data_IF_041100416411
#
_entry.id   IF_041100416411
#
_cell.length_a   1.000
_cell.length_b   1.000
_cell.length_c   1.000
_cell.angle_alpha   90.00
_cell.angle_beta   90.00
_cell.angle_gamma   90.00
#
_symmetry.space_group_name_H-M   'P 1'
#
loop_
_entity.id
_entity.type
_entity.pdbx_description
1 polymer ?
#
# COMPACT_ATOMS: atom_id res chain seq x y z
N UNK A 1 -26.31 20.10 -22.76
CA UNK A 1 -25.97 18.66 -21.76
C UNK A 1 -26.61 17.82 -20.73
N UNK A 2 -27.88 16.99 -21.31
CA UNK A 2 -28.63 16.25 -20.54
C UNK A 2 -27.43 15.86 -19.60
N UNK A 3 -28.06 15.60 -18.02
CA UNK A 3 -27.64 15.10 -16.81
C UNK A 3 -27.96 13.60 -17.08
N UNK A 4 -26.62 12.67 -16.69
CA UNK A 4 -26.80 11.52 -16.93
C UNK A 4 -27.43 11.12 -15.57
N UNK A 5 -29.02 10.13 -15.85
CA UNK A 5 -29.00 9.92 -14.52
C UNK A 5 -29.16 8.56 -14.00
N UNK A 6 -29.27 8.17 -12.98
CA UNK A 6 -28.55 6.47 -12.34
C UNK A 6 -29.04 5.08 -13.45
N UNK A 7 -30.25 6.07 -13.70
CA UNK A 7 -31.10 4.91 -14.74
C UNK A 7 -30.81 4.52 -15.83
N UNK A 8 -30.47 5.82 -16.87
CA UNK A 8 -29.76 6.06 -17.63
C UNK A 8 -28.19 5.50 -18.01
N UNK A 9 -27.64 5.30 -16.60
CA UNK A 9 -26.41 4.91 -17.15
C UNK A 9 -26.48 3.31 -16.57
N UNK A 10 -27.80 2.55 -15.99
CA UNK A 10 -27.82 0.99 -16.37
C UNK A 10 -28.98 0.82 -17.34
N UNK A 11 -29.11 1.86 -17.82
CA UNK A 11 -30.09 1.68 -19.41
C UNK A 11 -29.24 1.45 -20.52
N UNK A 12 -28.12 2.12 -20.57
CA UNK A 12 -27.12 1.50 -21.52
C UNK A 12 -26.61 0.51 -21.40
N UNK A 13 -27.09 -0.37 -21.99
CA UNK A 13 -26.63 -1.87 -21.80
C UNK A 13 -25.53 -1.58 -23.36
N UNK A 14 -24.63 -1.02 -23.59
CA UNK A 14 -23.30 -1.01 -24.26
C UNK A 14 -22.80 -1.57 -23.22
N UNK A 15 -21.81 -3.04 -24.11
CA UNK A 15 -20.85 -3.32 -22.84
C UNK A 15 -19.80 -2.09 -22.36
N UNK A 16 -19.28 -1.99 -21.55
CA UNK A 16 -18.67 -1.19 -20.89
C UNK A 16 -17.70 -1.68 -21.58
N UNK A 17 -16.09 -0.98 -22.08
CA UNK A 17 -15.51 -1.28 -22.76
C UNK A 17 -14.32 -1.97 -21.69
N UNK A 18 -13.87 -3.19 -21.76
CA UNK A 18 -12.33 -3.66 -20.71
C UNK A 18 -11.91 -2.43 -20.11
N UNK A 19 -11.69 -2.76 -18.90
CA UNK A 19 -10.46 -1.76 -17.94
C UNK A 19 -9.59 -1.36 -18.65
N UNK A 20 -8.82 -2.51 -18.71
CA UNK A 20 -7.14 -2.49 -19.31
C UNK A 20 -7.50 -1.39 -21.25
N UNK A 21 -8.59 -1.49 -21.89
CA UNK A 21 -8.87 -0.46 -23.16
C UNK A 21 -9.26 1.00 -22.39
N UNK A 22 -9.85 1.12 -21.56
CA UNK A 22 -9.86 2.62 -20.56
C UNK A 22 -8.54 2.90 -19.96
N UNK A 23 -7.70 1.86 -19.41
CA UNK A 23 -6.36 2.58 -19.16
C UNK A 23 -5.34 2.50 -20.11
N UNK A 24 -5.71 1.55 -21.11
CA UNK A 24 -4.51 1.86 -22.43
C UNK A 24 -4.71 3.31 -23.15
N UNK A 25 -5.87 3.58 -23.12
CA UNK A 25 -7.07 4.93 -23.96
C UNK A 25 -6.23 5.88 -22.74
N UNK A 26 -6.66 6.31 -21.33
CA UNK A 26 -6.15 7.48 -20.73
C UNK A 26 -4.60 7.51 -20.74
N UNK A 27 -3.27 6.36 -20.52
CA UNK A 27 -2.26 6.81 -21.17
C UNK A 27 -1.81 7.52 -22.29
N UNK A 28 -2.93 7.08 -22.73
CA UNK A 28 -2.29 7.87 -24.59
C UNK A 28 -2.87 9.05 -24.33
N UNK A 29 -3.84 9.56 -24.25
CA UNK A 29 -4.75 10.72 -23.99
C UNK A 29 -4.45 12.20 -22.83
N UNK A 30 -4.35 11.65 -21.59
CA UNK A 30 -4.77 12.16 -20.52
C UNK A 30 -3.00 12.68 -20.65
N UNK A 31 -2.83 14.51 -20.55
CA UNK A 31 -1.73 15.24 -20.13
C UNK A 31 -0.98 15.30 -19.40
N UNK A 32 -1.69 14.74 -17.70
CA UNK A 32 -0.65 14.42 -16.88
C UNK A 32 0.06 13.21 -17.08
N UNK A 33 -0.35 12.10 -17.36
CA UNK A 33 -0.02 10.69 -17.40
C UNK A 33 1.11 10.83 -18.51
N UNK A 34 0.64 11.82 -19.62
CA UNK A 34 1.73 11.77 -20.71
C UNK A 34 3.23 12.17 -20.01
N UNK A 35 3.00 13.61 -19.29
CA UNK A 35 3.78 14.36 -18.82
C UNK A 35 4.98 13.44 -17.72
N UNK A 36 4.21 12.38 -16.70
CA UNK A 36 4.63 11.70 -15.56
C UNK A 36 4.83 10.50 -15.50
N UNK A 37 4.23 9.65 -16.77
CA UNK A 37 4.89 8.43 -16.70
C UNK A 37 6.23 7.80 -16.90
N UNK A 38 7.22 8.97 -17.40
CA UNK A 38 8.51 8.68 -17.34
C UNK A 38 9.44 8.92 -16.10
N UNK A 39 8.20 9.56 -15.00
CA UNK A 39 9.69 10.11 -13.94
C UNK A 39 9.92 8.84 -13.16
N UNK A 40 8.94 7.50 -13.17
CA UNK A 40 9.50 6.60 -11.73
C UNK A 40 9.25 5.00 -12.84
N UNK A 41 10.47 4.28 -13.20
CA UNK A 41 10.47 2.63 -13.26
C UNK A 41 10.38 1.71 -12.50
N UNK A 42 8.98 1.33 -12.27
CA UNK A 42 9.01 0.23 -11.61
C UNK A 42 9.83 -1.18 -12.01
N UNK A 43 10.01 -1.77 -10.77
CA UNK A 43 11.00 -2.75 -10.79
C UNK A 43 9.71 -3.83 -11.32
N UNK A 44 10.44 -4.89 -12.05
CA UNK A 44 9.76 -6.85 -11.99
C UNK A 44 9.14 -7.05 -10.84
N UNK A 45 8.02 -7.30 -11.16
CA UNK A 45 6.70 -8.28 -9.98
C UNK A 45 5.96 -6.99 -9.49
N UNK A 46 5.95 -5.78 -10.18
CA UNK A 46 5.20 -4.52 -9.59
C UNK A 46 4.16 -4.11 -10.73
N UNK A 47 3.40 -3.64 -10.80
CA UNK A 47 2.20 -2.53 -11.76
C UNK A 47 3.47 -1.31 -12.02
N UNK A 48 3.11 -1.27 -13.34
CA UNK A 48 3.70 -0.56 -13.92
C UNK A 48 3.01 1.38 -13.48
N UNK A 49 4.57 2.13 -13.45
CA UNK A 49 3.87 3.45 -12.79
C UNK A 49 2.73 4.12 -14.16
N UNK A 50 3.06 3.92 -14.98
CA UNK A 50 2.11 4.58 -16.44
C UNK A 50 0.49 3.59 -15.94
N UNK A 51 0.24 2.87 -15.46
CA UNK A 51 -0.64 1.84 -15.71
C UNK A 51 -1.41 2.52 -14.26
N UNK A 52 -0.22 2.48 -13.04
CA UNK A 52 -1.00 2.88 -11.74
C UNK A 52 -1.94 4.31 -12.23
N UNK A 53 -1.05 5.01 -12.58
CA UNK A 53 -1.11 6.52 -13.14
C UNK A 53 -2.61 6.79 -13.38
N UNK A 54 -2.79 5.80 -14.92
CA UNK A 54 -4.14 6.00 -15.59
C UNK A 54 -5.72 5.08 -14.71
N UNK A 55 -5.03 4.26 -13.35
CA UNK A 55 -5.90 3.85 -12.66
C UNK A 55 -6.31 4.86 -11.62
N UNK A 56 -5.47 5.78 -11.18
CA UNK A 56 -5.94 6.91 -10.17
C UNK A 56 -6.38 7.85 -11.03
N UNK A 57 -6.03 8.26 -12.36
CA UNK A 57 -7.33 8.80 -13.12
C UNK A 57 -8.47 8.56 -13.48
N UNK A 58 -8.84 7.38 -13.40
CA UNK A 58 -9.97 7.06 -13.64
C UNK A 58 -10.85 6.87 -12.91
N UNK A 59 -10.08 6.38 -11.28
CA UNK A 59 -11.34 6.68 -10.32
C UNK A 59 -11.39 8.06 -10.11
N UNK A 60 -10.42 9.41 -10.18
CA UNK A 60 -10.07 10.33 -10.08
C UNK A 60 -11.35 10.97 -10.50
N UNK A 61 -11.59 10.49 -11.87
CA UNK A 61 -12.66 11.24 -13.05
C UNK A 61 -14.06 10.80 -12.70
N UNK A 62 -14.33 9.79 -11.84
CA UNK A 62 -14.96 9.25 -11.24
C UNK A 62 -15.74 10.66 -10.38
N UNK A 63 -15.25 11.13 -9.79
CA UNK A 63 -15.35 12.13 -8.19
C UNK A 63 -16.89 12.63 -8.72
N UNK A 64 -17.50 13.86 -9.47
CA UNK A 64 -18.33 14.51 -9.60
C UNK A 64 -19.50 13.27 -9.30
N UNK A 65 -19.74 12.02 -10.30
CA UNK A 65 -20.28 10.67 -10.44
C UNK A 65 -20.91 10.44 -9.04
N UNK A 66 -19.72 10.08 -8.20
CA UNK A 66 -19.78 9.78 -6.84
C UNK A 66 -20.43 10.81 -5.75
N UNK A 67 -20.39 12.24 -5.94
CA UNK A 67 -20.97 12.77 -5.21
C UNK A 67 -22.32 13.35 -5.61
N UNK A 68 -22.81 12.87 -6.82
CA UNK A 68 -23.98 12.72 -7.16
C UNK A 68 -25.15 11.68 -6.92
N UNK A 69 -24.26 10.15 -6.67
CA UNK A 69 -24.48 9.49 -6.26
C UNK A 69 -24.44 9.25 -4.88
N UNK A 70 -24.19 10.21 -4.13
CA UNK A 70 -23.78 10.21 -2.45
C UNK A 70 -23.03 8.68 -2.39
N UNK A 71 -21.98 8.39 -2.86
CA UNK A 71 -21.33 7.31 -2.62
C UNK A 71 -20.00 7.66 -1.78
N UNK A 72 -20.03 7.73 -0.39
CA UNK A 72 -18.97 7.93 0.42
C UNK A 72 -17.49 7.21 0.21
N UNK A 73 -17.76 5.81 0.06
CA UNK A 73 -16.36 5.57 -0.39
C UNK A 73 -15.56 5.88 -2.25
N UNK A 74 -16.78 5.92 -2.81
CA UNK A 74 -15.42 6.00 -4.00
C UNK A 74 -15.05 7.73 -4.14
N UNK A 75 -16.20 8.04 -3.74
CA UNK A 75 -15.92 9.92 -3.35
C UNK A 75 -14.57 10.17 -2.54
N UNK A 76 -14.38 9.70 -1.62
CA UNK A 76 -12.95 9.23 -0.69
C UNK A 76 -11.80 9.12 -1.46
N UNK A 77 -12.35 7.77 -1.97
CA UNK A 77 -11.22 7.38 -3.23
C UNK A 77 -10.49 8.24 -3.74
N UNK A 78 -11.69 9.20 -5.14
CA UNK A 78 -11.31 9.90 -6.22
C UNK A 78 -10.43 11.11 -5.25
N UNK A 79 -11.30 11.61 -4.19
CA UNK A 79 -10.82 12.96 -3.66
C UNK A 79 -8.73 12.40 -3.44
N UNK A 80 -8.76 11.18 -2.55
CA UNK A 80 -7.43 10.54 -2.46
C UNK A 80 -6.93 10.59 -3.45
N UNK A 81 -7.26 9.66 -4.67
CA UNK A 81 -6.32 9.93 -5.84
C UNK A 81 -5.95 11.20 -6.31
N UNK A 82 -7.21 12.23 -6.51
CA UNK A 82 -6.60 13.58 -6.64
C UNK A 82 -5.27 14.14 -6.11
N UNK A 83 -5.82 13.91 -4.54
CA UNK A 83 -4.83 14.42 -3.76
C UNK A 83 -3.37 14.03 -3.99
N UNK A 84 -3.22 12.73 -4.14
CA UNK A 84 -1.64 12.68 -4.38
C UNK A 84 -1.08 12.55 -5.50
N UNK A 85 -2.06 13.14 -6.91
CA UNK A 85 -1.74 13.95 -7.70
C UNK A 85 -1.19 15.19 -7.28
N UNK A 86 -1.47 16.08 -6.59
CA UNK A 86 -1.34 17.40 -6.50
C UNK A 86 -0.32 17.30 -5.66
N UNK A 87 -0.25 16.83 -4.70
CA UNK A 87 1.17 16.70 -3.90
C UNK A 87 2.74 15.75 -4.72
N UNK A 88 2.21 15.20 -5.90
CA UNK A 88 3.58 14.42 -6.58
C UNK A 88 3.31 12.90 -5.76
N UNK A 89 2.80 12.79 -4.46
CA UNK A 89 3.03 11.52 -4.01
C UNK A 89 4.08 10.11 -4.44
N UNK A 90 5.47 10.18 -3.98
CA UNK A 90 5.94 9.26 -4.21
C UNK A 90 5.90 7.96 -4.66
N UNK A 91 6.29 7.22 -5.46
CA UNK A 91 6.22 5.70 -5.22
C UNK A 91 6.62 5.21 -3.83
N UNK A 92 6.46 3.72 -3.10
CA UNK A 92 7.18 3.08 -2.42
C UNK A 92 7.10 1.85 -2.38
N UNK A 93 7.87 1.12 -2.98
CA UNK A 93 8.26 -0.86 -3.36
C UNK A 93 8.05 -1.24 -2.07
N UNK A 94 7.67 -1.99 -1.47
CA UNK A 94 7.21 -2.84 -0.64
C UNK A 94 8.40 -4.10 -1.01
N UNK A 95 9.26 -4.70 -0.29
CA UNK A 95 10.04 -6.10 -0.57
C UNK A 95 9.02 -7.22 -0.28
N UNK A 96 9.13 -7.97 -1.06
CA UNK A 96 8.54 -9.36 -0.93
C UNK A 96 8.35 -9.81 0.70
N UNK A 97 9.62 -10.05 1.01
CA UNK A 97 10.18 -10.47 1.90
C UNK A 97 9.57 -9.57 3.27
N UNK A 98 9.38 -8.56 2.79
CA UNK A 98 9.31 -7.63 3.98
C UNK A 98 7.07 -7.64 4.65
N UNK A 99 6.80 -7.72 3.00
CA UNK A 99 5.07 -7.76 3.15
C UNK A 99 5.50 -9.29 3.88
N UNK A 100 5.69 -9.76 3.58
CA UNK A 100 5.48 -11.42 4.59
C UNK A 100 5.58 -11.37 5.77
N UNK A 101 6.85 -10.44 6.48
CA UNK A 101 6.89 -10.21 7.94
C UNK A 101 5.85 -9.73 8.40
N UNK A 102 5.39 -8.42 6.98
CA UNK A 102 3.88 -7.18 7.95
C UNK A 102 3.31 -8.68 8.26
N UNK A 103 2.57 -9.54 7.61
CA UNK A 103 1.68 -10.24 7.00
C UNK A 103 1.38 -10.87 8.81
N UNK A 104 2.73 -11.26 9.61
CA UNK A 104 3.15 -11.69 10.75
C UNK A 104 3.18 -10.75 11.96
N UNK A 105 2.99 -9.83 11.52
CA UNK A 105 2.64 -8.08 12.53
C UNK A 105 1.65 -8.10 13.23
N UNK A 106 1.20 -7.76 13.81
CA UNK A 106 -0.13 -7.72 13.83
C UNK A 106 -0.37 -5.79 13.49
N UNK A 107 -1.47 -5.52 12.61
CA UNK A 107 -1.72 -3.93 12.83
C UNK A 107 -1.43 -3.32 13.98
N UNK A 108 -0.26 -2.53 14.19
CA UNK A 108 -0.04 -1.52 15.18
C UNK A 108 -1.25 -0.41 15.13
N UNK A 109 -1.96 0.20 16.68
CA UNK A 109 -2.55 0.96 16.64
C UNK A 109 -1.61 2.71 16.05
N UNK A 110 -1.79 3.00 15.53
CA UNK A 110 -1.40 4.65 15.25
C UNK A 110 -1.99 5.52 16.11
N UNK A 111 -0.69 6.26 17.07
CA UNK A 111 -1.04 7.47 18.01
C UNK A 111 -1.05 8.48 16.99
N UNK A 112 -2.13 9.47 17.46
CA UNK A 112 -2.29 10.88 16.99
C UNK A 112 -1.26 11.69 16.51
N UNK A 113 -0.34 11.47 17.26
CA UNK A 113 0.96 12.76 17.41
C UNK A 113 2.31 11.86 16.03
N UNK A 114 2.25 10.82 15.59
CA UNK A 114 3.00 10.17 14.70
C UNK A 114 3.58 11.20 13.71
N UNK A 115 4.46 11.74 13.73
CA UNK A 115 5.32 12.69 12.71
C UNK A 115 4.92 12.83 11.38
N UNK A 116 4.60 13.73 11.09
CA UNK A 116 4.62 14.57 9.63
C UNK A 116 5.50 14.30 8.50
N UNK A 117 6.51 13.48 8.74
CA UNK A 117 7.22 13.41 7.38
C UNK A 117 6.93 13.09 6.04
N UNK A 118 6.01 12.35 5.71
CA UNK A 118 5.59 11.75 4.73
C UNK A 118 3.78 11.81 4.53
N UNK A 119 3.04 13.16 4.03
CA UNK A 119 1.99 13.06 3.89
C UNK A 119 1.02 12.52 3.25
N UNK A 120 1.68 11.91 2.09
CA UNK A 120 1.18 10.70 1.44
C UNK A 120 2.06 10.29 0.70
N UNK A 121 1.84 8.64 -0.04
CA UNK A 121 2.73 8.44 -0.99
C UNK A 121 2.07 6.88 -1.71
N UNK A 122 2.71 6.77 -2.48
CA UNK A 122 1.91 5.56 -2.95
C UNK A 122 2.61 3.87 -2.98
N UNK A 123 2.15 3.26 -1.94
CA UNK A 123 2.88 1.98 -1.79
C UNK A 123 2.37 1.12 -3.05
N UNK A 124 3.52 0.83 -3.45
CA UNK A 124 3.58 -0.46 -4.82
C UNK A 124 4.02 -1.20 -4.03
N UNK A 125 2.84 -2.73 -4.17
CA UNK A 125 2.96 -4.14 -3.44
C UNK A 125 3.06 -4.74 -4.79
N UNK A 126 4.12 -5.96 -3.98
CA UNK A 126 4.63 -6.66 -5.23
C UNK A 126 3.39 -7.52 -5.50
N UNK A 127 3.65 -8.23 -7.16
CA UNK A 127 2.53 -9.01 -7.22
C UNK A 127 2.38 -10.30 -6.07
N UNK A 128 0.60 -10.49 -6.04
CA UNK A 128 0.68 -11.36 -5.61
C UNK A 128 0.08 -11.08 -3.52
N UNK A 129 0.79 -10.10 -3.27
CA UNK A 129 0.71 -9.58 -1.60
C UNK A 129 -0.90 -9.38 -1.73
N UNK A 130 -1.17 -8.62 -2.23
CA UNK A 130 -2.86 -8.29 -1.76
C UNK A 130 -3.89 -8.28 -2.76
N UNK A 131 -4.94 -9.11 -2.39
CA UNK A 131 -6.30 -9.32 -3.35
C UNK A 131 -7.25 -9.12 -2.44
N UNK A 132 -8.75 -8.76 -3.59
CA UNK A 132 -9.65 -8.83 -2.65
C UNK A 132 -10.63 -10.13 -2.46
N UNK A 133 -11.90 -9.38 -1.53
CA UNK A 133 -12.24 -11.33 -1.47
C UNK A 133 -12.49 -11.56 -2.62
N UNK A 134 -12.76 -11.06 -3.78
CA UNK A 134 -13.15 -11.74 -5.11
C UNK A 134 -11.74 -12.31 -6.15
N UNK A 135 -11.12 -12.14 -5.19
CA UNK A 135 -9.47 -12.64 -6.52
C UNK A 135 -9.50 -11.14 -6.40
N UNK A 136 -9.50 -10.44 -6.76
CA UNK A 136 -8.49 -9.53 -7.77
C UNK A 136 -7.59 -8.74 -6.94
N UNK A 137 -6.30 -8.64 -7.74
CA UNK A 137 -5.45 -7.82 -7.32
C UNK A 137 -5.18 -6.58 -7.10
N UNK A 138 -4.86 -5.79 -5.52
CA UNK A 138 -4.81 -4.62 -5.33
C UNK A 138 -3.27 -4.20 -5.21
N UNK A 139 -2.43 -3.75 -6.53
CA UNK A 139 -1.30 -3.60 -6.68
C UNK A 139 -0.47 -2.25 -5.73
N UNK A 140 -1.51 -1.18 -5.79
CA UNK A 140 -1.11 -0.40 -5.15
C UNK A 140 -2.53 0.36 -3.82
N UNK A 141 -1.55 0.65 -2.81
CA UNK A 141 -2.43 1.26 -1.83
C UNK A 141 -1.92 2.68 -2.15
N UNK A 142 -2.69 3.63 -2.18
CA UNK A 142 -2.34 5.32 -1.39
C UNK A 142 -2.57 5.27 0.03
N UNK A 143 -1.65 5.83 0.32
CA UNK A 143 -1.49 6.16 1.85
C UNK A 143 -1.38 7.84 2.13
N UNK A 144 -2.45 8.11 2.66
CA UNK A 144 -1.89 9.79 2.94
C UNK A 144 -2.74 10.38 4.78
N UNK A 145 -1.90 10.76 4.88
CA UNK A 145 -1.91 11.76 6.39
C UNK A 145 -3.30 12.76 6.33
N UNK A 146 -4.38 11.86 6.92
CA UNK A 146 -5.64 12.80 7.18
C UNK A 146 -5.57 14.01 7.77
N UNK A 147 -4.37 14.60 8.72
CA UNK A 147 -4.01 15.86 8.97
C UNK A 147 -3.52 16.98 7.49
N UNK A 148 -2.67 16.18 6.60
CA UNK A 148 -1.78 17.23 5.66
C UNK A 148 -3.93 16.58 4.48
N UNK A 149 -4.40 16.49 4.23
CA UNK A 149 -5.79 16.31 3.72
C UNK A 149 -7.05 17.39 3.88
N UNK A 150 -6.58 17.91 5.57
CA UNK A 150 -7.74 18.45 5.97
C UNK A 150 -8.67 19.87 5.39
N UNK A 151 -8.17 20.35 4.44
CA UNK A 151 -8.46 21.32 3.87
C UNK A 151 -9.59 20.51 2.33
N UNK A 152 -9.13 19.42 2.15
CA UNK A 152 -9.74 18.64 1.03
C UNK A 152 -10.57 17.63 1.63
N UNK A 153 -11.15 17.85 2.73
CA UNK A 153 -12.10 16.72 3.44
C UNK A 153 -12.95 17.67 3.92
N UNK A 154 -14.50 16.85 3.56
CA UNK A 154 -15.54 17.68 3.87
C UNK A 154 -16.01 17.49 5.43
N UNK A 155 -16.31 18.85 5.60
CA UNK A 155 -16.31 19.33 7.29
C UNK A 155 -16.24 18.37 8.40
N UNK A 156 -17.38 17.43 7.59
CA UNK A 156 -17.81 16.47 9.08
C UNK A 156 -16.76 15.70 8.84
N UNK A 157 -15.44 15.45 8.26
CA UNK A 157 -14.38 14.65 8.00
C UNK A 157 -12.98 15.57 8.90
N UNK A 158 -13.00 17.04 8.61
CA UNK A 158 -12.17 17.65 9.39
C UNK A 158 -11.29 17.21 10.54
N UNK A 159 -12.44 16.34 11.51
CA UNK A 159 -12.11 15.95 12.74
C UNK A 159 -11.13 14.96 12.78
N UNK A 160 -10.87 13.89 11.54
CA UNK A 160 -10.70 12.82 11.82
C UNK A 160 -9.06 12.96 11.69
N UNK A 161 -7.99 12.44 13.06
CA UNK A 161 -6.62 12.04 12.86
C UNK A 161 -6.59 10.63 12.13
N UNK A 162 -5.21 10.86 11.85
CA UNK A 162 -4.75 9.01 11.32
C UNK A 162 -4.43 9.19 9.74
N UNK A 163 -4.78 8.00 9.31
CA UNK A 163 -4.31 7.91 7.75
C UNK A 163 -5.42 7.38 6.85
N UNK A 164 -5.65 8.27 5.72
CA UNK A 164 -6.90 7.18 4.79
C UNK A 164 -5.56 6.55 4.07
N UNK A 165 -5.85 4.69 3.92
CA UNK A 165 -5.67 4.54 2.95
C UNK A 165 -6.54 4.01 1.41
N UNK A 166 -6.26 3.98 0.51
CA UNK A 166 -6.85 3.67 -0.66
C UNK A 166 -6.23 2.47 -1.36
N UNK A 167 -7.03 1.47 -1.52
CA UNK A 167 -6.25 -0.03 -2.52
C UNK A 167 -7.59 0.32 -3.65
N UNK A 168 -6.68 0.00 -4.50
CA UNK A 168 -7.06 0.76 -6.19
C UNK A 168 -6.95 -1.05 -7.00
N UNK A 169 -7.78 -1.70 -7.03
CA UNK A 169 -7.79 -2.90 -7.47
C UNK A 169 -7.63 -3.18 -9.09
N UNK A 170 -7.52 -3.75 -9.75
CA UNK A 170 -7.32 -4.48 -11.06
C UNK A 170 -8.72 -4.59 -11.94
N UNK A 171 -9.53 -4.28 -11.01
CA UNK A 171 -10.89 -4.30 -11.99
C UNK A 171 -11.72 -2.98 -11.82
N UNK A 172 -10.68 -2.16 -11.49
CA UNK A 172 -11.67 -0.44 -11.05
C UNK A 172 -12.41 -0.79 -10.04
N UNK A 173 -12.13 -1.15 -8.68
CA UNK A 173 -13.04 -1.44 -7.73
C UNK A 173 -11.82 -0.32 -6.55
N UNK A 174 -12.68 0.61 -5.81
CA UNK A 174 -11.54 0.81 -4.86
C UNK A 174 -11.93 0.66 -3.85
N UNK A 175 -10.67 0.56 -2.50
CA UNK A 175 -10.97 -0.46 -1.14
C UNK A 175 -10.60 0.73 0.19
N UNK A 176 -11.72 0.95 0.92
CA UNK A 176 -11.17 1.70 2.32
C UNK A 176 -10.54 1.27 3.29
N UNK A 177 -9.54 1.86 3.95
CA UNK A 177 -9.47 1.35 5.54
C UNK A 177 -10.49 1.40 6.56
N UNK A 178 -10.36 0.68 7.59
CA UNK A 178 -11.04 1.10 8.58
C UNK A 178 -10.97 2.40 9.66
N UNK A 179 -9.83 2.54 9.70
CA UNK A 179 -9.65 4.02 10.12
C UNK A 179 -10.23 5.00 9.22
N UNK A 180 -10.48 5.60 7.88
CA UNK A 180 -11.49 5.87 7.26
C UNK A 180 -13.10 5.93 7.45
N UNK A 181 -13.40 4.58 8.37
CA UNK A 181 -14.86 4.38 8.42
C UNK A 181 -15.25 4.37 9.69
N UNK A 182 -14.63 4.86 11.25
CA UNK A 182 -15.11 4.63 12.16
C UNK A 182 -16.85 5.72 12.36
N UNK A 183 -16.73 6.41 11.11
CA UNK A 183 -17.84 7.57 11.02
C UNK A 183 -18.45 7.10 9.51
N UNK A 184 -18.82 5.97 8.74
CA UNK A 184 -19.52 5.72 7.75
C UNK A 184 -20.17 4.48 7.43
N UNK A 185 -20.59 3.65 9.05
CA UNK A 185 -20.89 2.43 9.23
C UNK A 185 -20.80 0.99 8.12
N UNK A 186 -19.90 0.06 9.22
CA UNK A 186 -19.59 -0.96 9.03
C UNK A 186 -20.58 -1.79 7.71
N UNK A 187 -19.90 -2.81 6.74
CA UNK A 187 -20.50 -3.54 6.03
C UNK A 187 -19.67 -4.59 6.39
N UNK A 188 -20.10 -5.74 7.49
CA UNK A 188 -19.26 -6.75 7.83
C UNK A 188 -19.23 -7.70 6.93
N UNK A 189 -17.98 -8.28 7.19
CA UNK A 189 -17.38 -9.19 5.99
C UNK A 189 -18.02 -10.21 5.93
N UNK A 190 -18.31 -10.93 5.08
CA UNK A 190 -19.65 -12.42 5.14
C UNK A 190 -18.63 -13.22 4.19
N UNK A 191 -17.47 -13.06 4.17
CA UNK A 191 -16.97 -14.79 3.30
C UNK A 191 -14.97 -14.86 3.94
N UNK A 192 -14.97 -16.62 3.58
CA UNK A 192 -14.19 -16.94 4.25
C UNK A 192 -12.53 -16.34 3.31
N UNK A 193 -11.51 -16.69 3.89
CA UNK A 193 -10.07 -16.12 3.20
C UNK A 193 -10.04 -16.81 1.96
N UNK A 194 -9.85 -16.35 0.76
CA UNK A 194 -9.43 -16.71 -0.38
C UNK A 194 -7.99 -16.80 -0.97
N UNK A 195 -7.15 -16.08 -0.06
CA UNK A 195 -5.90 -15.50 -0.89
C UNK A 195 -5.04 -16.84 -1.43
N UNK A 196 -3.86 -16.53 -2.62
CA UNK A 196 -3.14 -17.90 -3.05
C UNK A 196 -2.45 -18.38 -1.70
N UNK A 197 -2.43 -19.87 -2.55
CA UNK A 197 -1.64 -20.60 -1.19
C UNK A 197 -0.55 -20.69 -1.13
N UNK A 198 0.07 -19.69 -1.61
CA UNK A 198 1.49 -19.34 -1.10
C UNK A 198 1.67 -18.32 -0.53
N UNK A 199 0.73 -17.55 -0.03
CA UNK A 199 0.37 -16.51 0.48
C UNK A 199 -0.63 -16.79 2.06
N UNK A 200 -0.28 -17.43 2.46
CA UNK A 200 -1.11 -17.97 3.74
C UNK A 200 -1.27 -16.64 5.40
N UNK A 201 -2.55 -16.20 4.93
CA UNK A 201 -2.01 -15.61 6.51
C UNK A 201 -2.59 -16.37 7.10
N UNK A 202 -2.76 -15.78 8.58
CA UNK A 202 -2.64 -16.82 9.76
C UNK A 202 -4.46 -16.87 10.00
N UNK A 203 -4.65 -18.04 9.72
CA UNK A 203 -6.70 -19.17 10.04
C UNK A 203 -6.88 -18.20 10.94
N UNK A 204 -6.34 -18.12 11.94
CA UNK A 204 -7.09 -17.07 13.66
C UNK A 204 -7.00 -16.16 13.51
N UNK A 205 -6.84 -15.23 12.39
CA UNK A 205 -7.58 -14.04 11.60
C UNK A 205 -7.91 -14.05 10.16
N UNK A 206 -9.24 -14.27 10.05
CA UNK A 206 -10.32 -13.96 9.47
C UNK A 206 -9.96 -12.30 9.09
N UNK A 207 -9.29 -11.56 8.51
CA UNK A 207 -8.93 -10.09 8.10
C UNK A 207 -9.89 -10.23 6.54
N UNK A 208 -10.88 -9.20 6.80
CA UNK A 208 -11.02 -8.51 5.83
C UNK A 208 -10.09 -7.47 4.47
N UNK A 209 -10.24 -7.78 3.40
CA UNK A 209 -9.39 -6.65 2.08
C UNK A 209 -8.57 -5.44 3.05
N UNK A 210 -9.90 -4.75 3.81
CA UNK A 210 -9.51 -3.37 4.75
C UNK A 210 -8.13 -3.68 5.49
N UNK A 211 -8.27 -4.41 6.61
CA UNK A 211 -7.57 -4.91 7.66
C UNK A 211 -6.01 -5.65 7.08
N UNK A 212 -6.55 -6.50 6.05
CA UNK A 212 -4.71 -6.56 5.58
C UNK A 212 -4.36 -5.60 4.49
N UNK A 213 -5.17 -4.78 3.61
CA UNK A 213 -4.35 -3.33 3.68
C UNK A 213 -4.49 -2.51 4.23
N UNK A 214 -4.69 -2.48 5.47
CA UNK A 214 -4.33 -1.20 6.50
C UNK A 214 -3.21 -2.08 7.38
N UNK A 215 -2.64 -3.07 7.74
CA UNK A 215 -1.93 -3.94 8.00
C UNK A 215 -0.45 -3.53 7.33
N UNK A 216 -0.55 -3.56 6.32
CA UNK A 216 0.49 -3.48 5.40
C UNK A 216 0.83 -1.93 4.77
N UNK A 217 -0.14 -0.94 4.92
CA UNK A 217 -0.10 0.57 5.01
C UNK A 217 0.84 1.05 6.21
N UNK A 218 -0.06 0.36 7.50
CA UNK A 218 0.61 0.83 8.77
C UNK A 218 2.03 0.29 8.70
N UNK A 219 1.94 -0.70 8.52
CA UNK A 219 3.64 -0.94 8.86
C UNK A 219 4.59 -0.44 7.96
N UNK A 220 4.55 -0.33 6.58
CA UNK A 220 5.15 0.58 5.90
C UNK A 220 5.44 1.67 6.37
N UNK A 221 4.34 2.69 6.56
CA UNK A 221 4.48 4.11 7.12
C UNK A 221 5.55 4.05 8.31
N UNK A 222 5.59 3.40 9.38
CA UNK A 222 5.81 3.11 10.99
C UNK A 222 7.69 2.76 10.31
N UNK A 223 7.94 1.39 9.18
CA UNK A 223 9.30 1.34 9.27
C UNK A 223 9.66 2.88 7.99
N UNK A 224 8.99 3.59 7.45
CA UNK A 224 9.93 4.50 6.68
C UNK A 224 9.64 5.77 7.85
N UNK A 225 9.21 6.25 8.97
CA UNK A 225 9.31 6.75 10.00
C UNK A 225 10.09 6.10 10.95
N UNK A 226 10.17 5.07 11.49
CA UNK A 226 11.02 4.44 12.74
C UNK A 226 12.43 3.88 12.49
N UNK A 227 12.27 2.88 10.90
CA UNK A 227 13.18 1.90 10.82
C UNK A 227 14.31 2.95 8.78
N UNK A 228 14.11 3.69 9.23
CA UNK A 228 15.49 4.14 7.66
C UNK A 228 16.40 3.63 7.43
N UNK A 229 16.78 2.97 8.10
CA UNK A 229 17.95 1.80 7.74
C UNK A 229 17.13 0.25 7.22
N UNK A 230 15.74 0.44 6.10
CA UNK A 230 15.08 -0.39 5.94
C UNK A 230 14.95 0.17 4.73
N UNK A 231 15.42 1.49 4.35
CA UNK A 231 14.76 2.12 3.17
C UNK A 231 16.22 2.05 1.88
N UNK A 232 16.03 1.79 1.19
CA UNK A 232 17.23 2.28 0.03
C UNK A 232 16.37 2.36 -1.51
N UNK A 233 17.06 3.58 -1.79
CA UNK A 233 16.88 4.38 -3.10
C UNK A 233 17.79 3.44 -4.02
N UNK A 234 17.13 2.75 -5.18
CA UNK A 234 17.56 1.89 -5.73
C UNK A 234 18.96 2.94 -6.78
N UNK A 235 19.51 2.97 -8.34
CA UNK A 235 19.90 3.74 -9.08
C UNK A 235 19.13 4.55 -10.10
N UNK A 236 18.97 5.26 -10.65
CA UNK A 236 18.36 6.26 -11.58
C UNK A 236 18.20 5.31 -12.34
N UNK A 237 17.33 4.81 -13.17
CA UNK A 237 16.91 3.26 -15.15
C UNK A 237 17.90 4.35 -15.56
N UNK A 238 18.89 3.89 -15.78
CA UNK A 238 19.37 4.40 -16.83
C UNK A 238 18.80 4.25 -18.71
N UNK A 239 18.37 5.55 -18.94
CA UNK A 239 17.36 5.53 -20.38
C UNK A 239 18.70 4.54 -21.29
N UNK A 240 18.32 3.50 -21.90
CA UNK A 240 18.46 2.72 -22.83
C UNK A 240 18.69 4.09 -24.26
N UNK A 241 19.91 4.61 -24.72
CA UNK A 241 20.02 5.39 -25.81
C UNK A 241 20.19 4.04 -26.62
N UNK A 242 18.93 3.92 -27.53
CA UNK A 242 18.71 3.35 -28.92
C UNK A 242 20.18 3.62 -29.93
N UNK A 243 20.53 2.76 -30.34
CA UNK A 243 21.77 2.51 -31.42
C UNK A 243 20.58 2.72 -32.59
N UNK A 244 20.12 3.65 -32.88
CA UNK A 244 19.32 4.66 -33.85
C UNK A 244 20.04 5.18 -34.84
N UNK A 245 20.20 5.32 -36.04
CA UNK A 245 20.46 6.01 -37.19
C UNK A 245 19.95 7.57 -36.68
N UNK A 246 20.76 8.53 -36.06
CA UNK A 246 19.87 9.48 -36.28
C UNK A 246 21.63 10.42 -35.53
N UNK A 247 22.46 11.52 -36.47
CA UNK A 247 23.36 12.33 -35.89
C UNK A 247 22.53 13.33 -34.84
N UNK A 248 23.74 13.74 -33.86
CA UNK A 248 23.73 14.69 -33.09
C UNK A 248 22.31 15.56 -32.98
N UNK A 249 21.89 15.33 -32.17
CA UNK A 249 20.80 15.90 -31.18
C UNK A 249 21.25 15.62 -30.01
N UNK A 250 22.28 16.37 -29.07
CA UNK A 250 21.79 16.76 -27.90
C UNK A 250 20.58 17.18 -27.45
N UNK A 251 19.81 16.11 -27.35
CA UNK A 251 18.66 16.92 -26.82
C UNK A 251 18.69 17.04 -25.20
N UNK A 252 18.58 18.35 -24.99
CA UNK A 252 17.91 18.72 -23.76
C UNK A 252 16.55 18.15 -23.63
N UNK A 253 16.11 17.14 -22.77
CA UNK A 253 14.63 16.85 -21.92
C UNK A 253 14.77 15.61 -21.87
N UNK A 254 15.59 15.01 -21.99
CA UNK A 254 15.79 13.21 -21.34
C UNK A 254 15.62 13.18 -20.21
N UNK A 255 14.44 13.14 -19.61
CA UNK A 255 14.33 13.19 -17.94
C UNK A 255 14.39 11.66 -17.96
N UNK A 256 15.85 11.24 -16.99
CA UNK A 256 16.21 10.25 -16.53
C UNK A 256 15.02 9.94 -15.37
N UNK A 257 14.87 8.36 -15.64
CA UNK A 257 13.18 8.14 -14.44
C UNK A 257 14.23 8.04 -13.04
N UNK A 258 13.31 8.57 -12.16
CA UNK A 258 13.89 8.65 -10.78
C UNK A 258 14.30 7.30 -10.30
N UNK A 259 14.88 6.80 -9.47
CA UNK A 259 15.54 5.33 -8.64
C UNK A 259 14.11 5.29 -7.93
N UNK A 260 14.35 3.82 -7.77
CA UNK A 260 13.13 2.91 -7.11
C UNK A 260 13.12 3.60 -5.49
N UNK A 261 12.43 4.03 -4.71
CA UNK A 261 12.53 3.68 -3.56
C UNK A 261 12.44 2.49 -2.73
N UNK A 262 12.80 1.70 -2.16
CA UNK A 262 12.74 0.33 -1.40
C UNK A 262 11.95 0.98 -0.20
N UNK A 263 10.81 -0.27 0.39
CA UNK A 263 10.88 -0.52 1.62
C UNK A 263 11.31 -1.92 1.98
N UNK A 264 12.65 -2.54 2.65
CA UNK A 264 13.08 -3.81 2.59
C UNK A 264 14.47 -4.34 1.70
N UNK A 265 14.24 -3.45 0.51
CA UNK A 265 14.77 -4.65 -0.27
C UNK A 265 16.12 -5.38 0.12
N UNK A 266 16.74 -5.66 0.64
CA UNK A 266 17.83 -6.35 1.45
C UNK A 266 17.34 -7.19 2.59
N UNK A 267 15.79 -7.02 3.00
CA UNK A 267 15.60 -7.79 4.18
C UNK A 267 14.90 -9.06 3.38
N UNK A 268 16.03 -9.70 4.48
CA UNK A 268 15.49 -11.54 4.35
C UNK A 268 14.67 -12.34 5.50
N UNK A 269 13.72 -12.67 5.28
CA UNK A 269 13.02 -13.00 6.25
C UNK A 269 14.02 -14.50 6.96
N UNK A 270 14.42 -14.58 8.22
CA UNK A 270 14.61 -15.89 8.81
C UNK A 270 13.95 -16.90 9.30
N UNK A 271 13.97 -17.84 8.41
CA UNK A 271 13.38 -19.22 8.60
C UNK A 271 13.59 -20.05 9.26
N UNK A 272 14.75 -20.06 9.72
CA UNK A 272 15.96 -21.05 10.39
C UNK A 272 15.34 -21.30 11.91
N UNK A 273 14.90 -22.46 12.57
CA UNK A 273 14.52 -22.13 13.68
C UNK A 273 15.42 -22.00 14.87
N UNK A 274 15.22 -21.07 15.56
CA UNK A 274 15.82 -20.71 16.88
C UNK A 274 15.68 -21.11 18.21
N UNK A 275 16.56 -22.16 18.15
CA UNK A 275 16.67 -22.93 19.79
C UNK A 275 16.19 -21.97 20.78
N UNK A 276 14.74 -22.33 21.78
CA UNK A 276 14.61 -21.28 22.99
C UNK A 276 15.38 -21.45 23.72
N UNK A 277 15.27 -19.79 24.15
CA UNK A 277 16.71 -19.69 25.00
C UNK A 277 16.54 -20.04 26.58
N UNK A 278 17.58 -21.19 26.93
CA UNK A 278 17.31 -22.05 27.86
C UNK A 278 17.38 -21.00 29.19
N UNK A 279 15.79 -20.66 29.14
CA UNK A 279 15.69 -20.15 30.72
C UNK A 279 14.62 -21.40 31.84
N UNK A 280 15.52 -22.39 31.60
CA UNK A 280 14.59 -23.67 32.42
C UNK A 280 15.44 -24.01 33.44
N UNK A 281 16.65 -23.93 34.08
CA UNK A 281 17.19 -24.31 35.36
C UNK A 281 15.86 -24.75 35.87
N UNK A 282 15.19 -25.98 35.73
CA UNK A 282 14.65 -27.08 36.85
C UNK A 282 13.50 -27.78 36.49
N UNK A 283 14.13 -28.99 36.74
CA UNK A 283 12.63 -30.30 37.27
C UNK A 283 12.47 -31.27 35.94
N UNK A 284 12.38 -32.50 36.10
CA UNK A 284 12.15 -33.12 35.06
C UNK A 284 10.47 -33.19 34.71
N UNK A 285 10.66 -33.49 33.20
CA UNK A 285 8.81 -33.74 32.59
C UNK A 285 9.01 -33.82 31.73
N UNK A 286 8.74 -34.66 30.57
CA UNK A 286 8.80 -35.20 29.53
C UNK A 286 7.75 -34.54 28.66
N UNK A 287 7.86 -33.32 28.38
CA UNK A 287 7.07 -32.59 27.62
C UNK A 287 7.32 -32.95 25.69
N UNK A 288 6.28 -33.05 25.59
CA UNK A 288 6.38 -33.57 23.76
C UNK A 288 7.13 -32.20 23.05
N UNK A 289 7.83 -32.40 22.29
CA UNK A 289 8.94 -31.73 21.50
C UNK A 289 7.41 -29.78 20.56
N UNK A 290 8.06 -29.15 21.42
CA UNK A 290 7.05 -28.02 20.64
C UNK A 290 7.53 -27.88 19.50
N UNK A 291 6.31 -28.27 18.30
CA UNK A 291 6.67 -28.04 16.82
C UNK A 291 7.03 -26.82 17.10
N UNK A 292 7.72 -26.74 15.65
CA UNK A 292 8.22 -25.24 15.43
C UNK A 292 7.02 -24.07 14.87
N UNK A 293 7.05 -22.70 15.09
CA UNK A 293 5.93 -22.62 14.57
C UNK A 293 6.59 -20.85 14.66
N UNK A 294 6.04 -20.11 13.86
CA UNK A 294 6.27 -18.32 14.24
C UNK A 294 6.31 -17.27 15.20
N UNK A 295 7.08 -17.18 15.81
CA UNK A 295 6.69 -15.89 17.14
C UNK A 295 6.91 -14.54 16.20
N UNK A 296 5.06 -14.29 16.09
CA UNK A 296 5.01 -13.07 15.35
C UNK A 296 5.77 -11.58 15.70
N UNK A 297 6.07 -10.66 14.51
CA UNK A 297 6.28 -9.77 15.14
C UNK A 297 5.51 -8.65 16.03
N UNK A 298 6.42 -7.69 16.13
CA UNK A 298 5.37 -6.67 16.78
C UNK A 298 6.24 -4.93 16.99
N UNK A 299 5.33 -4.06 17.41
CA UNK A 299 6.02 -2.90 17.61
C UNK A 299 6.04 -2.28 19.09
N UNK A 300 7.45 -2.15 19.18
CA UNK A 300 7.55 -1.62 20.98
C UNK A 300 8.24 -0.57 21.16
N UNK A 301 7.71 0.48 22.14
CA UNK A 301 8.62 1.56 22.49
C UNK A 301 9.71 1.50 23.14
N UNK A 302 11.19 1.31 22.63
CA UNK A 302 12.34 1.44 23.39
C UNK A 302 12.87 2.63 24.24
N UNK A 303 13.94 2.61 25.38
CA UNK A 303 14.30 3.59 25.37
C UNK A 303 15.77 3.61 25.09
N UNK A 304 16.22 5.00 25.14
CA UNK A 304 17.54 4.82 23.54
C UNK A 304 17.83 6.26 24.66
N UNK A 305 19.22 6.42 23.44
CA UNK A 305 20.42 8.02 23.78
C UNK A 305 20.43 7.40 25.65
N UNK A 306 21.63 9.25 25.66
CA UNK A 306 22.17 9.13 26.95
C UNK A 306 21.42 8.64 27.68
N UNK A 307 21.84 7.71 29.09
CA UNK A 307 21.47 7.48 30.01
C UNK A 307 19.98 7.00 30.06
N UNK A 308 18.67 6.43 28.72
CA UNK A 308 18.11 6.07 28.25
C UNK A 308 16.68 6.79 28.42
N UNK A 309 17.13 8.30 28.37
CA UNK A 309 15.91 9.49 28.53
C UNK A 309 15.13 9.31 27.65
N UNK A 310 15.43 8.89 26.07
CA UNK A 310 14.81 9.08 25.12
C UNK A 310 14.13 7.88 24.65
N UNK A 311 12.33 7.74 23.68
CA UNK A 311 11.63 6.94 23.50
C UNK A 311 11.93 7.04 21.70
N UNK A 312 12.00 5.68 21.35
CA UNK A 312 11.75 5.28 19.68
C UNK A 312 10.74 4.03 20.20
N UNK A 313 10.00 4.23 19.08
CA UNK A 313 9.37 3.04 18.52
C UNK A 313 10.19 2.15 17.76
N UNK A 314 10.16 0.75 17.58
CA UNK A 314 10.68 -0.15 16.91
C UNK A 314 10.19 -1.16 16.52
N UNK A 315 10.38 -1.53 15.23
CA UNK A 315 10.13 -3.32 15.32
C UNK A 315 10.54 -4.29 15.21
N UNK A 316 10.18 -5.19 16.43
CA UNK A 316 10.46 -6.63 16.18
C UNK A 316 10.02 -7.40 15.33
N UNK A 317 10.78 -7.74 13.85
CA UNK A 317 10.79 -8.82 13.09
C UNK A 317 10.40 -10.23 13.62
N UNK A 318 9.13 -10.76 12.88
CA UNK A 318 8.93 -11.86 13.57
C UNK A 318 9.82 -13.19 13.20
N UNK A 319 9.85 -14.36 14.16
CA UNK A 319 10.87 -15.28 14.17
C UNK A 319 10.99 -16.87 14.18
N UNK A 320 11.48 -17.66 13.02
CA UNK A 320 10.94 -18.95 13.42
C UNK A 320 11.38 -19.71 14.35
N UNK A 321 10.76 -19.89 15.28
CA UNK A 321 11.57 -21.07 17.00
C UNK A 321 10.87 -22.06 16.85
N UNK A 322 11.68 -23.30 17.01
CA UNK A 322 11.40 -24.53 17.28
C UNK A 322 12.95 -24.93 17.71
N UNK A 323 12.87 -26.55 18.15
CA UNK A 323 13.91 -27.51 18.70
C UNK A 323 14.91 -27.43 17.02
N UNK A 324 16.39 -27.15 17.47
CA UNK A 324 17.60 -27.80 16.91
C UNK A 324 17.95 -29.04 18.20
#
# INVERSE_FOLDING_TARGET
MSRLTPESIRASQAELPPIGTVITELRRQDPYIQQEQHRYRSPRGFQSWANHLAYAALIEGGLQVMDELNDPIGFWAATTCRWARIVEAPPRFLAPELAEAFRRTPSPRLDEDFPQVLPCFRLMLPDGALFTEDKVPIPVVIVADLRAMADWLPPQAQRIGGISCVGLALDGTSYLTRHSFEQIGERNPTVDDLSHPAWQWDEQAVQSTNQRMEGLAINALLVQLYQPELLTTGPAAKVRSGKGFAGAADTEGTVSPQGPVWIGKDFRLDRTPRAAASNSTSGGGGGAARRPHWRRGHWHTVLHGEKRQSRRMQWFQPVYVGLS
#
